data_IF_156241426463
#
_entry.id   IF_156241426463
#
_cell.length_a   1.000
_cell.length_b   1.000
_cell.length_c   1.000
_cell.angle_alpha   90.00
_cell.angle_beta   90.00
_cell.angle_gamma   90.00
#
_symmetry.space_group_name_H-M   'P 1'
#
loop_
_entity.id
_entity.type
_entity.pdbx_description
1 polymer ?
#
# COMPACT_ATOMS: atom_id res chain seq x y z
N UNK A 1 76.00 -112.52 14.47
CA UNK A 1 75.59 -111.39 15.41
C UNK A 1 75.96 -109.63 14.99
N UNK A 2 76.73 -109.81 14.17
CA UNK A 2 77.29 -108.70 13.99
C UNK A 2 77.09 -107.56 12.82
N UNK A 3 76.32 -108.42 11.93
CA UNK A 3 75.44 -107.49 11.22
C UNK A 3 73.88 -106.60 11.18
N UNK A 4 73.56 -106.82 12.42
CA UNK A 4 72.25 -106.42 12.99
C UNK A 4 72.41 -105.08 13.53
N UNK A 5 73.63 -104.55 14.16
CA UNK A 5 74.24 -103.05 15.00
C UNK A 5 74.40 -102.18 13.70
N UNK A 6 75.11 -102.42 12.52
CA UNK A 6 74.82 -101.59 11.57
C UNK A 6 73.32 -100.99 11.16
N UNK A 7 72.82 -101.82 10.61
CA UNK A 7 71.31 -102.00 10.31
C UNK A 7 70.68 -101.17 11.30
N UNK A 8 70.60 -100.75 12.55
CA UNK A 8 69.71 -100.55 13.91
C UNK A 8 70.38 -99.21 13.70
N UNK A 9 71.69 -99.39 13.28
CA UNK A 9 72.68 -97.42 13.93
C UNK A 9 71.88 -96.98 12.38
N UNK A 10 71.83 -97.07 11.36
CA UNK A 10 71.31 -96.62 9.98
C UNK A 10 70.06 -96.10 9.72
N UNK A 11 69.27 -97.11 10.74
CA UNK A 11 67.78 -96.60 10.95
C UNK A 11 67.28 -95.43 12.14
N UNK A 12 68.12 -95.96 12.95
CA UNK A 12 68.65 -94.75 13.95
C UNK A 12 68.57 -93.39 13.19
N UNK A 13 69.84 -93.44 12.48
CA UNK A 13 70.08 -92.06 11.80
C UNK A 13 69.12 -91.83 10.76
N UNK A 14 67.96 -92.81 10.55
CA UNK A 14 67.18 -92.37 9.33
C UNK A 14 65.92 -91.96 9.81
N UNK A 15 66.00 -92.29 11.16
CA UNK A 15 64.94 -91.58 12.43
C UNK A 15 65.31 -90.35 13.07
N UNK A 16 66.66 -90.35 12.87
CA UNK A 16 67.03 -88.43 13.37
C UNK A 16 66.36 -87.59 12.32
N UNK A 17 67.41 -88.10 10.88
CA UNK A 17 67.28 -87.26 9.94
C UNK A 17 65.85 -87.23 9.72
N UNK A 18 64.58 -87.77 9.83
CA UNK A 18 63.28 -88.05 9.34
C UNK A 18 62.35 -86.81 11.20
N UNK A 19 63.74 -86.72 12.05
CA UNK A 19 63.13 -85.92 12.90
C UNK A 19 63.55 -84.58 12.56
N UNK A 20 64.67 -84.32 12.11
CA UNK A 20 65.05 -83.23 11.37
C UNK A 20 64.01 -82.52 10.30
N UNK A 21 63.49 -83.55 9.89
CA UNK A 21 62.60 -83.55 8.68
C UNK A 21 60.90 -82.81 9.06
N UNK A 22 60.79 -83.59 10.22
CA UNK A 22 59.47 -82.86 11.01
C UNK A 22 59.92 -81.60 11.35
N UNK A 23 61.22 -80.58 12.15
CA UNK A 23 61.06 -79.84 13.04
C UNK A 23 61.45 -78.93 11.57
N UNK A 24 61.62 -79.34 10.43
CA UNK A 24 61.76 -78.21 9.70
C UNK A 24 63.43 -77.86 8.92
N UNK A 25 64.21 -78.62 9.99
CA UNK A 25 65.68 -78.22 10.07
C UNK A 25 66.33 -79.10 8.82
N UNK A 26 65.80 -79.36 7.89
CA UNK A 26 66.20 -79.88 6.55
C UNK A 26 64.84 -80.09 5.75
N UNK A 27 64.84 -79.50 4.69
CA UNK A 27 64.11 -79.57 3.46
C UNK A 27 63.45 -81.05 2.10
N UNK A 28 64.79 -81.93 2.79
CA UNK A 28 64.18 -83.73 1.92
C UNK A 28 64.52 -84.42 2.85
N UNK A 29 64.30 -84.93 2.60
CA UNK A 29 64.60 -86.83 3.61
C UNK A 29 65.33 -87.25 2.23
N UNK A 30 66.90 -87.57 1.81
CA UNK A 30 67.41 -88.24 1.09
C UNK A 30 67.89 -89.60 2.25
N UNK A 31 68.11 -90.41 2.23
CA UNK A 31 68.56 -91.67 2.52
C UNK A 31 69.37 -92.43 1.34
N UNK A 32 70.67 -92.57 1.71
CA UNK A 32 71.57 -93.66 0.15
C UNK A 32 71.77 -94.77 0.30
N UNK A 33 71.53 -94.94 1.88
CA UNK A 33 71.73 -96.45 2.12
C UNK A 33 70.30 -96.96 2.12
N UNK A 34 70.94 -98.58 1.53
CA UNK A 34 70.09 -99.98 1.29
C UNK A 34 69.55 -100.66 2.51
N UNK A 35 68.83 -101.26 3.16
CA UNK A 35 68.64 -102.45 4.58
C UNK A 35 68.28 -103.74 3.16
N UNK A 36 69.18 -104.75 4.00
CA UNK A 36 69.64 -106.24 3.15
C UNK A 36 68.25 -106.93 4.25
N UNK A 37 68.15 -106.56 5.77
CA UNK A 37 67.04 -106.78 6.15
C UNK A 37 65.74 -106.82 5.74
N UNK A 38 65.32 -107.79 5.27
CA UNK A 38 63.10 -107.46 4.87
C UNK A 38 62.57 -106.87 5.79
N UNK A 39 62.53 -107.00 6.78
CA UNK A 39 61.77 -105.85 8.36
C UNK A 39 62.01 -104.24 8.04
N UNK A 40 63.66 -104.37 7.85
CA UNK A 40 63.98 -103.21 8.11
C UNK A 40 63.43 -102.46 6.75
N UNK A 41 64.15 -103.05 5.81
CA UNK A 41 63.16 -102.08 4.68
C UNK A 41 61.82 -101.95 4.82
N UNK A 42 61.06 -102.65 4.88
CA UNK A 42 59.51 -102.27 5.31
C UNK A 42 59.12 -101.11 6.45
N UNK A 43 60.16 -100.89 7.33
CA UNK A 43 59.97 -100.19 7.91
C UNK A 43 60.85 -98.51 7.00
N UNK A 44 61.88 -98.68 6.16
CA UNK A 44 62.36 -97.46 5.71
C UNK A 44 61.31 -96.66 4.66
N UNK A 45 60.73 -98.08 3.94
CA UNK A 45 59.35 -97.75 2.81
C UNK A 45 58.10 -96.83 3.71
N UNK A 46 58.13 -97.42 4.48
CA UNK A 46 57.01 -96.79 5.60
C UNK A 46 57.42 -95.23 5.95
N UNK A 47 58.74 -94.91 6.76
CA UNK A 47 59.40 -93.77 6.98
C UNK A 47 59.15 -92.74 5.46
N UNK A 48 60.02 -93.19 4.70
CA UNK A 48 59.42 -92.50 3.19
C UNK A 48 58.30 -92.00 3.10
N UNK A 49 57.38 -93.45 2.67
CA UNK A 49 56.04 -92.64 2.45
C UNK A 49 55.76 -91.85 3.61
N UNK A 50 55.62 -92.08 4.96
CA UNK A 50 55.20 -91.09 5.80
C UNK A 50 55.46 -89.46 5.89
N UNK A 51 56.95 -89.67 4.97
CA UNK A 51 57.64 -88.22 4.82
C UNK A 51 57.24 -87.74 3.90
N UNK A 52 56.59 -88.68 2.76
CA UNK A 52 56.18 -88.20 1.36
C UNK A 52 54.60 -87.55 1.62
N UNK A 53 54.28 -88.24 2.39
CA UNK A 53 52.67 -87.65 2.76
C UNK A 53 52.91 -86.48 3.54
N UNK A 54 53.64 -86.28 4.42
CA UNK A 54 54.07 -84.61 5.01
C UNK A 54 54.61 -83.72 4.26
N UNK A 55 55.30 -84.39 2.84
CA UNK A 55 55.95 -83.20 2.31
C UNK A 55 54.54 -82.64 1.07
N UNK A 56 53.69 -83.64 1.01
CA UNK A 56 52.72 -83.24 0.26
C UNK A 56 51.60 -82.32 1.18
N UNK A 57 51.21 -82.54 2.49
CA UNK A 57 50.72 -81.87 2.89
C UNK A 57 51.48 -80.42 3.77
N UNK A 58 52.80 -80.45 3.72
CA UNK A 58 52.82 -79.22 3.81
C UNK A 58 53.22 -78.20 3.07
N UNK A 59 53.12 -79.00 1.32
CA UNK A 59 53.21 -78.17 0.41
C UNK A 59 51.76 -77.36 -0.08
N UNK A 60 50.97 -78.37 0.13
CA UNK A 60 49.50 -78.00 0.14
C UNK A 60 49.08 -76.73 1.14
N UNK A 61 49.37 -77.14 2.22
CA UNK A 61 49.03 -75.96 3.69
C UNK A 61 50.06 -74.41 3.03
N UNK A 62 51.22 -75.00 2.98
CA UNK A 62 51.61 -73.82 1.69
C UNK A 62 51.35 -72.90 0.83
N UNK A 63 50.51 -73.74 0.31
CA UNK A 63 50.35 -73.29 -1.17
C UNK A 63 48.71 -72.52 -0.67
N UNK A 64 47.71 -73.03 0.66
CA UNK A 64 46.45 -72.51 0.89
C UNK A 64 47.15 -71.12 1.84
N UNK A 65 48.14 -71.35 2.46
CA UNK A 65 49.15 -70.07 3.28
C UNK A 65 48.61 -68.69 2.14
N UNK A 66 49.66 -69.49 0.90
CA UNK A 66 49.97 -68.48 0.03
C UNK A 66 48.71 -67.27 -0.53
N UNK A 67 47.72 -68.18 -0.84
CA UNK A 67 46.19 -67.80 -0.96
C UNK A 67 46.04 -66.81 -0.65
N UNK A 68 45.95 -67.50 1.28
CA UNK A 68 45.47 -66.50 2.35
C UNK A 68 46.17 -65.44 2.42
N UNK A 69 47.43 -65.20 2.23
CA UNK A 69 48.07 -63.86 2.04
C UNK A 69 47.75 -63.20 0.84
N UNK A 70 47.94 -63.66 -0.55
CA UNK A 70 47.61 -63.09 -0.99
C UNK A 70 46.43 -62.13 -1.46
N UNK A 71 44.89 -62.89 -0.44
CA UNK A 71 43.86 -62.19 -1.06
C UNK A 71 43.75 -60.99 0.19
N UNK A 72 44.53 -61.47 1.21
CA UNK A 72 44.78 -60.65 2.51
C UNK A 72 45.79 -59.00 1.83
N UNK A 73 46.36 -59.27 1.32
CA UNK A 73 47.19 -58.74 0.50
C UNK A 73 46.33 -57.78 -0.45
N UNK A 74 45.20 -58.02 -1.31
CA UNK A 74 44.82 -57.41 -2.01
C UNK A 74 43.83 -56.64 -1.81
N UNK A 75 42.85 -57.72 -0.63
CA UNK A 75 42.12 -57.13 0.52
C UNK A 75 42.71 -55.54 1.01
N UNK A 76 43.35 -55.70 1.75
CA UNK A 76 44.66 -54.28 2.03
C UNK A 76 44.48 -53.32 1.02
N UNK A 77 44.86 -53.86 -0.27
CA UNK A 77 44.89 -52.86 -1.35
C UNK A 77 43.40 -52.14 -2.07
N UNK A 78 42.45 -53.05 -1.36
CA UNK A 78 40.85 -52.81 -2.05
C UNK A 78 40.42 -53.36 -2.63
N UNK A 79 40.54 -54.47 -3.30
CA UNK A 79 40.28 -55.77 -3.86
C UNK A 79 39.28 -56.62 -3.12
N UNK A 80 37.98 -56.60 -4.09
CA UNK A 80 37.37 -57.67 -3.01
C UNK A 80 36.91 -58.45 -3.74
N UNK A 81 37.50 -58.84 -4.65
CA UNK A 81 37.57 -60.15 -6.17
C UNK A 81 38.02 -61.46 -6.00
N UNK A 82 38.75 -61.28 -5.26
CA UNK A 82 39.57 -62.39 -4.79
C UNK A 82 39.03 -63.62 -3.90
N UNK A 83 39.21 -64.71 -4.11
CA UNK A 83 39.07 -65.86 -3.24
C UNK A 83 40.17 -66.73 -2.83
N UNK A 84 40.21 -67.89 -1.43
CA UNK A 84 41.15 -69.16 -1.57
C UNK A 84 40.13 -69.81 -2.16
N UNK A 85 40.87 -70.62 -2.89
CA UNK A 85 39.83 -71.83 -3.99
C UNK A 85 40.60 -73.18 -3.34
N UNK A 86 42.00 -73.02 -3.16
CA UNK A 86 42.46 -74.06 -2.31
C UNK A 86 42.27 -74.59 -1.35
N UNK A 87 42.03 -75.91 -0.78
CA UNK A 87 41.88 -76.50 0.29
C UNK A 87 43.18 -77.00 1.61
N UNK A 88 43.55 -77.10 2.49
CA UNK A 88 44.41 -77.69 3.46
C UNK A 88 43.62 -78.89 3.48
N UNK A 89 44.65 -79.86 4.28
CA UNK A 89 44.26 -81.14 5.20
C UNK A 89 44.45 -80.96 6.71
N UNK A 90 44.56 -79.61 6.98
CA UNK A 90 44.45 -79.02 8.27
C UNK A 90 43.41 -78.09 8.20
N UNK A 91 41.96 -78.45 9.29
CA UNK A 91 40.92 -77.73 9.17
C UNK A 91 40.97 -76.39 10.13
N UNK A 92 42.66 -76.31 10.69
CA UNK A 92 42.57 -74.70 11.15
C UNK A 92 42.53 -73.92 10.22
N UNK A 93 43.39 -74.15 8.99
CA UNK A 93 43.83 -73.78 7.89
C UNK A 93 42.76 -72.98 6.93
N UNK A 94 42.05 -74.61 6.82
CA UNK A 94 40.45 -74.23 6.03
C UNK A 94 39.19 -73.39 6.95
N UNK A 95 39.58 -73.63 8.23
CA UNK A 95 38.61 -72.57 8.70
C UNK A 95 38.91 -70.63 8.40
N UNK A 96 40.32 -70.82 8.91
CA UNK A 96 40.92 -69.33 8.29
C UNK A 96 40.86 -68.96 6.87
N UNK A 97 40.62 -69.78 6.14
CA UNK A 97 40.44 -69.56 4.57
C UNK A 97 38.80 -69.16 3.96
N UNK A 98 37.80 -69.98 5.05
CA UNK A 98 36.50 -70.00 5.17
C UNK A 98 36.16 -68.50 5.66
N UNK A 99 36.94 -68.60 6.53
CA UNK A 99 36.45 -66.85 7.29
C UNK A 99 36.84 -65.57 6.57
N UNK A 100 37.78 -65.95 6.10
CA UNK A 100 38.48 -64.89 4.86
C UNK A 100 37.41 -64.54 3.71
N UNK A 101 37.40 -65.60 3.36
CA UNK A 101 36.44 -65.44 1.99
C UNK A 101 34.82 -65.51 2.42
N UNK A 102 34.52 -65.36 3.58
CA UNK A 102 33.38 -64.76 4.44
C UNK A 102 33.36 -63.30 4.27
N UNK A 103 34.60 -62.69 5.27
CA UNK A 103 34.84 -61.14 5.00
C UNK A 103 35.02 -61.06 3.84
N UNK A 104 35.51 -61.14 2.74
CA UNK A 104 35.80 -60.75 1.47
C UNK A 104 34.42 -60.18 0.75
N UNK A 105 33.73 -61.57 0.84
CA UNK A 105 32.26 -61.57 0.23
C UNK A 105 31.79 -60.73 0.95
N UNK A 106 31.49 -60.46 2.00
CA UNK A 106 30.57 -59.04 2.49
C UNK A 106 30.70 -57.88 2.59
N UNK A 107 32.18 -57.73 2.67
CA UNK A 107 32.87 -56.68 1.96
C UNK A 107 32.29 -55.97 0.65
N UNK A 108 32.62 -57.01 0.01
CA UNK A 108 31.88 -56.77 -1.68
C UNK A 108 30.67 -56.59 -1.64
N UNK A 109 29.88 -57.46 -1.72
CA UNK A 109 28.63 -57.21 -1.17
C UNK A 109 28.27 -55.95 -0.91
N UNK A 110 28.82 -55.78 0.14
CA UNK A 110 27.93 -53.84 0.80
C UNK A 110 28.76 -52.87 -0.26
N UNK A 111 29.77 -52.95 -0.81
CA UNK A 111 30.39 -52.23 -1.47
C UNK A 111 29.70 -51.96 -2.64
N UNK A 112 29.43 -53.11 -3.32
CA UNK A 112 28.58 -53.05 -4.60
C UNK A 112 27.30 -52.05 -4.24
N UNK A 113 26.47 -52.98 -2.92
CA UNK A 113 25.34 -52.14 -2.72
C UNK A 113 25.39 -50.58 -2.66
N UNK A 114 26.47 -50.31 -1.92
CA UNK A 114 26.57 -48.60 -1.82
C UNK A 114 27.01 -48.05 -3.29
N UNK A 115 27.70 -48.92 -4.26
CA UNK A 115 28.08 -48.20 -4.98
C UNK A 115 26.45 -48.16 -6.32
N UNK A 116 25.88 -49.18 -6.00
CA UNK A 116 24.77 -48.98 -7.16
C UNK A 116 23.83 -48.23 -6.28
N UNK A 117 23.27 -47.51 -4.84
CA UNK A 117 23.08 -46.59 -4.44
C UNK A 117 23.68 -44.93 -5.18
N UNK A 118 24.87 -44.85 -4.64
CA UNK A 118 25.21 -43.90 -5.30
C UNK A 118 25.19 -43.21 -6.61
N UNK A 119 25.26 -44.17 -7.17
CA UNK A 119 24.66 -44.28 -8.96
C UNK A 119 23.26 -43.90 -9.06
N UNK A 120 22.08 -44.24 -8.10
CA UNK A 120 21.05 -44.16 -7.66
C UNK A 120 20.78 -42.26 -7.58
N UNK A 121 21.58 -41.85 -6.64
CA UNK A 121 21.45 -40.57 -5.76
C UNK A 121 22.45 -39.63 -6.80
N UNK A 122 23.31 -40.29 -8.04
CA UNK A 122 23.97 -39.63 -9.31
C UNK A 122 22.96 -39.07 -10.15
N UNK A 123 21.98 -40.23 -10.20
CA UNK A 123 21.00 -39.78 -11.09
C UNK A 123 19.57 -38.97 -10.29
N UNK A 124 19.99 -38.21 -9.49
CA UNK A 124 18.79 -37.98 -8.84
C UNK A 124 17.74 -38.90 -8.29
N UNK A 125 18.13 -40.00 -8.10
CA UNK A 125 16.87 -41.00 -7.54
C UNK A 125 17.24 -41.41 -5.99
N UNK A 126 16.73 -40.89 -5.00
CA UNK A 126 16.75 -40.84 -3.65
C UNK A 126 15.70 -41.38 -3.26
N UNK A 127 14.73 -42.26 -4.15
CA UNK A 127 14.09 -43.45 -3.13
C UNK A 127 14.70 -44.71 -2.11
N UNK A 128 15.71 -45.34 -2.72
CA UNK A 128 16.22 -46.32 -1.95
C UNK A 128 17.14 -45.96 -1.09
N UNK A 129 17.43 -46.74 0.33
CA UNK A 129 18.54 -46.96 1.14
C UNK A 129 19.30 -48.04 1.15
N UNK A 130 20.03 -48.11 1.18
CA UNK A 130 21.64 -49.01 1.92
C UNK A 130 20.90 -49.99 2.78
N UNK A 131 20.77 -51.49 2.61
CA UNK A 131 20.48 -52.36 4.00
C UNK A 131 21.75 -52.30 4.59
N UNK A 132 21.50 -51.50 6.30
CA UNK A 132 22.43 -51.23 7.22
C UNK A 132 22.53 -52.41 8.65
N UNK A 133 21.89 -53.49 7.77
CA UNK A 133 21.72 -54.93 8.87
C UNK A 133 23.20 -55.53 8.37
N UNK A 134 23.51 -55.32 7.30
CA UNK A 134 24.55 -56.24 6.38
C UNK A 134 25.86 -56.22 7.36
N UNK A 135 25.72 -55.25 8.22
CA UNK A 135 27.42 -56.06 9.49
C UNK A 135 26.31 -55.32 10.75
N UNK A 136 26.61 -56.59 11.70
CA UNK A 136 26.33 -55.86 13.11
C UNK A 136 26.61 -55.24 13.60
N UNK A 137 27.62 -54.32 13.51
CA UNK A 137 28.07 -53.98 14.08
C UNK A 137 29.68 -52.79 13.76
N UNK A 138 30.31 -51.97 14.34
CA UNK A 138 31.45 -51.59 13.85
C UNK A 138 31.56 -49.85 13.02
N UNK A 139 32.38 -50.23 12.43
CA UNK A 139 32.38 -48.67 11.28
C UNK A 139 32.07 -48.93 10.05
N UNK A 140 32.14 -49.97 9.65
CA UNK A 140 31.06 -50.58 8.26
C UNK A 140 29.61 -49.89 8.48
N UNK A 141 29.03 -50.57 9.56
CA UNK A 141 27.69 -50.19 9.87
C UNK A 141 27.39 -49.10 10.04
N UNK A 142 27.91 -48.13 10.50
CA UNK A 142 28.37 -46.71 11.07
C UNK A 142 28.12 -46.12 9.74
N UNK A 143 28.81 -46.45 8.42
CA UNK A 143 28.99 -45.62 7.48
C UNK A 143 27.93 -45.88 6.52
N UNK A 144 27.33 -47.57 6.62
CA UNK A 144 26.10 -47.35 5.90
C UNK A 144 24.84 -46.40 6.30
N UNK A 145 25.10 -46.48 7.89
CA UNK A 145 24.12 -45.62 8.42
C UNK A 145 23.80 -44.35 8.40
N UNK A 146 25.36 -44.13 8.20
CA UNK A 146 25.64 -41.98 7.77
C UNK A 146 24.89 -42.14 6.11
N UNK A 147 25.84 -42.97 4.95
CA UNK A 147 24.44 -42.91 3.85
C UNK A 147 23.23 -42.54 4.08
N UNK A 148 22.33 -43.39 4.70
CA UNK A 148 21.16 -43.34 4.73
C UNK A 148 21.09 -42.26 5.49
N UNK A 149 21.35 -41.80 6.72
CA UNK A 149 21.20 -40.29 6.95
C UNK A 149 21.63 -39.07 5.83
N UNK A 150 22.31 -39.41 4.88
CA UNK A 150 23.06 -38.14 4.13
C UNK A 150 21.74 -38.62 3.22
N UNK A 151 21.16 -39.47 2.57
CA UNK A 151 19.58 -39.68 1.68
C UNK A 151 18.53 -39.18 2.26
N UNK A 152 18.02 -39.36 3.81
CA UNK A 152 16.81 -38.38 4.40
C UNK A 152 17.27 -37.07 4.32
N UNK A 153 18.35 -36.63 4.72
CA UNK A 153 18.51 -34.77 4.59
C UNK A 153 18.43 -34.59 3.60
N UNK A 154 19.01 -35.51 2.88
CA UNK A 154 18.97 -34.38 0.97
C UNK A 154 17.20 -34.56 0.66
N UNK A 155 16.77 -35.59 0.80
CA UNK A 155 15.01 -35.57 0.89
C UNK A 155 14.51 -34.70 1.28
N UNK A 156 14.95 -34.21 2.90
CA UNK A 156 14.02 -33.44 3.60
C UNK A 156 14.18 -31.67 3.27
N UNK A 157 15.22 -31.78 2.70
CA UNK A 157 16.00 -30.61 1.82
C UNK A 157 15.10 -30.38 0.46
N UNK A 158 14.65 -31.35 -0.04
CA UNK A 158 14.29 -31.36 -1.40
C UNK A 158 12.55 -31.00 -1.63
N UNK A 159 12.60 -31.96 -0.28
CA UNK A 159 10.87 -31.61 -0.01
C UNK A 159 10.64 -30.29 0.52
N UNK A 160 11.46 -29.43 1.21
CA UNK A 160 11.34 -28.58 1.54
C UNK A 160 11.12 -27.47 0.60
N UNK A 161 12.21 -27.78 0.00
CA UNK A 161 12.79 -26.62 -1.63
C UNK A 161 11.51 -26.91 -2.49
N UNK A 162 10.96 -27.71 -2.93
CA UNK A 162 9.29 -27.80 -3.81
C UNK A 162 8.25 -27.56 -3.05
N UNK A 163 8.05 -27.25 -1.69
CA UNK A 163 7.07 -26.65 -0.76
C UNK A 163 7.19 -25.06 -1.53
N UNK A 164 8.15 -24.79 -0.75
CA UNK A 164 8.73 -23.16 -1.23
C UNK A 164 8.68 -23.01 -2.32
N UNK A 165 9.11 -23.58 -3.46
CA UNK A 165 8.68 -23.09 -4.53
C UNK A 165 7.18 -22.84 -4.99
N UNK A 166 6.68 -24.31 -4.97
CA UNK A 166 4.58 -24.08 -4.73
C UNK A 166 4.15 -22.81 -4.32
N UNK A 167 4.69 -22.66 -3.09
CA UNK A 167 4.29 -21.22 -2.43
C UNK A 167 4.67 -19.92 -3.07
N UNK A 168 5.75 -19.87 -3.40
CA UNK A 168 6.58 -18.48 -4.02
C UNK A 168 5.59 -18.50 -5.47
N UNK A 169 4.97 -19.68 -6.22
CA UNK A 169 4.43 -19.15 -7.70
C UNK A 169 3.12 -19.04 -6.73
N UNK A 170 2.25 -19.14 -5.89
CA UNK A 170 1.40 -19.39 -5.78
C UNK A 170 0.71 -18.02 -5.00
N UNK A 171 1.92 -17.07 -4.25
CA UNK A 171 2.64 -16.02 -3.61
C UNK A 171 2.42 -15.08 -4.33
N UNK A 172 3.60 -15.17 -5.71
CA UNK A 172 4.23 -14.26 -6.79
C UNK A 172 2.58 -13.97 -7.93
N UNK A 173 1.84 -14.96 -8.00
CA UNK A 173 0.00 -14.94 -8.80
C UNK A 173 -0.33 -14.26 -8.08
N UNK A 174 -0.85 -14.43 -6.86
CA UNK A 174 -1.79 -12.85 -6.21
C UNK A 174 -1.15 -11.64 -6.43
N UNK A 175 0.37 -11.38 -6.03
CA UNK A 175 1.33 -10.24 -6.02
C UNK A 175 0.50 -9.78 -7.55
N UNK A 176 0.84 -10.40 -8.72
CA UNK A 176 1.01 -10.37 -10.07
C UNK A 176 -0.69 -9.49 -10.24
N UNK A 177 -1.63 -10.26 -9.82
CA UNK A 177 -3.30 -9.76 -9.73
C UNK A 177 -3.70 -8.62 -9.13
N UNK A 178 -2.66 -8.39 -7.36
CA UNK A 178 -2.81 -7.20 -6.85
C UNK A 178 -2.37 -5.89 -7.83
N UNK A 179 -1.24 -6.15 -8.32
CA UNK A 179 -0.32 -5.30 -8.75
C UNK A 179 -1.62 -4.89 -10.32
N UNK A 180 -2.37 -5.49 -11.03
CA UNK A 180 -2.79 -5.41 -11.95
C UNK A 180 -4.11 -4.66 -11.30
N UNK A 181 -5.15 -4.41 -10.21
CA UNK A 181 -5.88 -4.11 -9.46
C UNK A 181 -5.47 -2.68 -9.45
N UNK A 182 -4.26 -2.27 -8.87
CA UNK A 182 -3.55 -1.13 -8.62
C UNK A 182 -3.61 -0.55 -9.57
N UNK A 183 -2.90 -1.19 -10.54
CA UNK A 183 -2.91 -0.33 -12.20
C UNK A 183 -4.10 0.20 -12.67
N UNK A 184 -5.25 -0.21 -12.81
CA UNK A 184 -6.70 0.39 -12.58
C UNK A 184 -7.22 1.15 -11.42
N UNK A 185 -6.70 0.97 -9.92
CA UNK A 185 -6.96 1.83 -9.26
C UNK A 185 -6.21 3.22 -9.57
N UNK A 186 -5.25 3.21 -10.16
CA UNK A 186 -4.21 4.38 -9.84
C UNK A 186 -4.64 5.52 -11.27
N UNK A 187 -5.25 4.12 -12.52
CA UNK A 187 -6.13 4.94 -13.71
C UNK A 187 -7.13 5.47 -13.37
N UNK A 188 -8.22 4.93 -12.48
CA UNK A 188 -9.28 6.02 -12.17
C UNK A 188 -9.17 7.03 -11.25
N UNK A 189 -8.04 6.97 -10.32
CA UNK A 189 -7.26 7.89 -9.59
C UNK A 189 -6.85 9.45 -10.10
N UNK A 190 -6.20 8.97 -11.35
CA UNK A 190 -6.05 9.68 -12.75
C UNK A 190 -6.87 10.99 -13.23
N UNK A 191 -8.33 9.81 -13.63
CA UNK A 191 -9.15 10.67 -14.04
C UNK A 191 -10.19 11.27 -13.02
N UNK A 192 -9.80 11.09 -11.54
CA UNK A 192 -11.14 12.06 -10.83
C UNK A 192 -9.77 13.05 -10.55
N UNK A 193 -8.42 12.91 -10.25
CA UNK A 193 -7.46 14.18 -10.39
C UNK A 193 -7.88 15.43 -11.50
N UNK A 194 -8.20 14.54 -12.81
CA UNK A 194 -8.32 15.63 -14.05
C UNK A 194 -9.75 16.16 -13.67
N UNK A 195 -10.76 15.64 -13.45
CA UNK A 195 -11.96 16.52 -13.02
C UNK A 195 -11.62 17.13 -12.32
N UNK A 196 -11.30 17.07 -10.87
CA UNK A 196 -11.10 17.86 -9.60
C UNK A 196 -10.14 19.26 -10.04
N UNK A 197 -9.90 18.83 -10.96
CA UNK A 197 -8.23 20.25 -11.60
C UNK A 197 -9.36 21.05 -12.32
N UNK A 198 -10.34 20.68 -13.46
CA UNK A 198 -11.08 21.21 -14.14
C UNK A 198 -12.12 22.20 -13.03
N UNK A 199 -12.42 21.62 -11.70
CA UNK A 199 -13.74 21.77 -11.14
C UNK A 199 -12.67 23.11 -9.87
N UNK A 200 -11.94 22.73 -10.04
CA UNK A 200 -11.19 23.87 -9.29
C UNK A 200 -10.36 25.56 -10.44
N UNK A 201 -10.35 24.81 -11.26
CA UNK A 201 -10.38 25.74 -12.23
C UNK A 201 -11.90 26.77 -12.21
N UNK A 202 -12.79 26.12 -12.47
CA UNK A 202 -14.19 26.81 -12.90
C UNK A 202 -14.32 27.63 -11.22
N UNK A 203 -14.03 27.02 -10.18
CA UNK A 203 -14.03 27.65 -8.99
C UNK A 203 -13.42 29.07 -8.93
N UNK A 204 -12.15 28.50 -9.44
CA UNK A 204 -10.61 30.17 -9.64
C UNK A 204 -11.80 31.16 -10.71
N UNK A 205 -12.20 30.79 -11.45
CA UNK A 205 -12.89 31.72 -12.35
C UNK A 205 -14.28 32.42 -11.81
N UNK A 206 -15.16 31.61 -11.29
CA UNK A 206 -16.23 32.15 -10.05
C UNK A 206 -15.66 33.49 -9.10
N UNK A 207 -14.74 32.84 -8.61
CA UNK A 207 -13.94 33.63 -7.56
C UNK A 207 -13.28 35.29 -8.46
N UNK A 208 -12.81 34.73 -9.06
CA UNK A 208 -12.28 36.07 -9.72
C UNK A 208 -13.51 37.17 -10.34
N UNK A 209 -14.64 36.93 -11.19
CA UNK A 209 -15.99 37.09 -11.60
C UNK A 209 -16.59 37.48 -10.27
N UNK A 210 -16.61 37.35 -9.10
CA UNK A 210 -17.28 37.79 -7.67
C UNK A 210 -16.70 38.65 -7.30
N UNK A 211 -14.75 38.94 -7.27
CA UNK A 211 -14.59 40.07 -6.84
C UNK A 211 -14.65 41.35 -7.95
N UNK A 212 -15.01 40.97 -9.47
CA UNK A 212 -15.39 41.68 -10.03
C UNK A 212 -16.70 42.89 -9.93
N UNK A 213 -17.43 41.49 -10.12
CA UNK A 213 -18.74 41.86 -9.38
C UNK A 213 -19.38 43.02 -8.17
N UNK A 214 -18.63 42.54 -6.86
CA UNK A 214 -18.48 43.44 -5.77
C UNK A 214 -17.47 44.74 -6.38
N UNK A 215 -16.37 44.89 -6.97
CA UNK A 215 -15.61 45.82 -7.17
C UNK A 215 -16.88 46.52 -8.29
N UNK A 216 -17.49 46.32 -9.00
CA UNK A 216 -18.24 47.34 -9.72
C UNK A 216 -19.43 47.47 -8.71
N UNK A 217 -19.57 46.21 -7.64
CA UNK A 217 -21.48 47.06 -6.71
C UNK A 217 -20.46 48.24 -5.26
N UNK A 218 -19.02 48.00 -5.45
CA UNK A 218 -18.71 49.37 -4.97
C UNK A 218 -19.04 50.73 -5.61
N UNK A 219 -18.35 50.84 -6.80
CA UNK A 219 -18.93 51.86 -7.44
C UNK A 219 -20.15 52.58 -7.91
N UNK A 220 -20.85 51.32 -7.98
CA UNK A 220 -22.49 52.02 -8.13
C UNK A 220 -23.37 52.38 -7.07
N UNK A 221 -22.39 51.45 -5.53
CA UNK A 221 -23.01 52.02 -4.39
C UNK A 221 -22.00 53.50 -4.23
N UNK A 222 -21.25 54.01 -4.31
CA UNK A 222 -20.72 55.02 -4.11
C UNK A 222 -21.30 56.37 -5.85
N UNK A 223 -21.63 56.03 -6.58
CA UNK A 223 -22.32 56.94 -7.38
C UNK A 223 -23.48 57.00 -7.12
N UNK A 224 -24.64 56.15 -6.32
CA UNK A 224 -25.86 56.22 -5.39
C UNK A 224 -26.12 57.50 -4.35
N UNK A 225 -24.82 57.00 -3.70
CA UNK A 225 -24.60 57.47 -2.23
C UNK A 225 -24.53 59.24 -2.76
N UNK A 226 -23.81 59.28 -3.81
CA UNK A 226 -23.83 60.84 -4.40
C UNK A 226 -24.97 61.56 -4.61
N UNK A 227 -25.85 60.77 -5.61
CA UNK A 227 -26.98 61.00 -6.18
C UNK A 227 -28.13 61.16 -4.64
N UNK A 228 -27.94 60.52 -3.61
CA UNK A 228 -28.94 60.80 -2.68
C UNK A 228 -28.10 61.98 -1.77
N UNK A 229 -27.05 62.48 -1.35
CA UNK A 229 -26.26 63.55 -1.10
C UNK A 229 -26.77 64.50 -2.12
N UNK A 230 -26.93 64.72 -3.66
CA UNK A 230 -27.61 65.64 -3.97
C UNK A 230 -29.03 66.03 -3.95
N UNK A 231 -29.57 64.81 -3.91
CA UNK A 231 -30.98 65.00 -3.55
C UNK A 231 -31.30 65.77 -1.89
N UNK A 232 -30.61 65.38 -1.23
CA UNK A 232 -30.49 66.15 0.25
C UNK A 232 -30.48 67.92 0.15
N UNK A 233 -29.85 67.82 -0.68
CA UNK A 233 -29.40 69.37 -0.63
C UNK A 233 -30.79 69.50 -1.26
N UNK A 234 -31.13 69.61 -2.56
CA UNK A 234 -32.23 70.10 -3.24
C UNK A 234 -33.64 70.04 -1.89
N UNK A 235 -33.66 68.70 -1.21
CA UNK A 235 -34.52 69.41 -0.55
C UNK A 235 -34.87 70.35 1.08
N UNK A 236 -33.23 70.35 0.90
CA UNK A 236 -32.80 71.60 1.80
C UNK A 236 -32.97 72.71 1.43
N UNK A 237 -32.87 73.18 0.19
CA UNK A 237 -33.39 74.00 -0.56
C UNK A 237 -34.99 74.16 -1.30
N UNK A 238 -35.46 72.86 -0.95
CA UNK A 238 -37.36 72.89 -0.98
C UNK A 238 -37.65 73.42 0.16
N UNK A 239 -37.07 73.06 1.44
CA UNK A 239 -37.38 73.37 2.78
C UNK A 239 -37.53 74.76 2.97
N UNK A 240 -36.09 75.81 2.64
CA UNK A 240 -35.50 76.86 2.43
C UNK A 240 -36.76 77.82 2.00
N UNK A 241 -37.13 77.09 0.41
CA UNK A 241 -38.36 78.36 0.07
C UNK A 241 -39.80 77.90 0.16
N UNK A 242 -40.01 76.89 1.01
CA UNK A 242 -41.35 76.76 1.69
C UNK A 242 -41.19 77.87 3.05
N UNK A 243 -40.17 77.90 3.89
CA UNK A 243 -40.31 78.80 4.98
C UNK A 243 -39.91 80.43 4.33
N UNK A 244 -39.68 80.35 3.20
CA UNK A 244 -39.96 82.03 2.68
C UNK A 244 -41.47 82.54 1.91
N UNK A 245 -41.78 80.92 1.39
CA UNK A 245 -43.59 81.47 1.27
C UNK A 245 -44.29 80.90 2.63
N UNK A 246 -43.55 80.86 3.83
CA UNK A 246 -44.59 80.81 4.58
C UNK A 246 -44.62 82.19 4.83
N UNK A 247 -43.41 82.31 5.24
CA UNK A 247 -43.04 83.84 5.59
C UNK A 247 -43.60 85.37 4.70
N UNK A 248 -43.80 85.24 3.04
CA UNK A 248 -44.42 85.89 2.67
C UNK A 248 -46.00 85.85 2.77
N UNK A 249 -47.00 84.52 2.88
CA UNK A 249 -47.93 84.00 2.83
C UNK A 249 -48.27 85.11 4.41
N UNK A 250 -47.90 85.02 5.06
CA UNK A 250 -47.84 85.45 6.62
C UNK A 250 -48.16 87.22 6.17
N UNK A 251 -47.17 87.74 5.66
CA UNK A 251 -47.20 89.32 5.23
C UNK A 251 -48.78 89.70 4.33
N UNK A 252 -49.17 88.90 3.65
CA UNK A 252 -50.22 89.34 2.41
C UNK A 252 -50.97 88.67 3.48
N UNK A 253 -51.46 87.89 4.41
CA UNK A 253 -52.36 87.46 5.29
C UNK A 253 -52.60 89.12 6.65
N UNK A 254 -51.71 89.45 6.55
CA UNK A 254 -51.72 90.85 7.08
C UNK A 254 -51.96 92.33 6.96
N UNK A 255 -51.58 92.05 5.38
CA UNK A 255 -52.03 92.88 4.57
C UNK A 255 -53.55 93.05 3.69
N UNK A 256 -54.06 91.79 3.85
CA UNK A 256 -55.90 91.36 3.72
C UNK A 256 -56.43 92.02 4.70
N UNK A 257 -55.56 91.69 6.25
CA UNK A 257 -56.67 91.96 7.96
C UNK A 257 -56.80 93.48 7.58
N UNK A 258 -55.57 94.74 7.07
CA UNK A 258 -55.40 95.64 7.10
C UNK A 258 -56.15 96.42 5.57
N UNK A 259 -56.60 95.18 4.97
CA UNK A 259 -57.34 96.02 3.95
C UNK A 259 -59.05 95.51 3.90
N UNK A 260 -59.36 94.59 5.37
CA UNK A 260 -60.85 94.19 5.61
C UNK A 260 -61.25 95.71 6.73
N UNK A 261 -59.91 95.88 7.32
CA UNK A 261 -60.29 96.81 8.62
C UNK A 261 -60.74 98.21 7.82
N UNK A 262 -59.98 98.59 6.80
CA UNK A 262 -59.88 100.00 6.37
C UNK A 262 -61.52 99.37 5.30
N UNK A 263 -61.88 98.71 4.94
CA UNK A 263 -63.48 98.39 4.49
C UNK A 263 -64.30 98.67 5.14
N UNK A 264 -64.07 98.09 6.47
CA UNK A 264 -65.35 98.35 7.53
C UNK A 264 -64.96 99.40 8.18
N UNK A 265 -63.94 100.04 8.61
CA UNK A 265 -63.97 101.84 8.57
C UNK A 265 -64.52 102.42 7.24
N UNK A 266 -64.24 102.27 6.33
CA UNK A 266 -64.90 103.08 5.07
C UNK A 266 -66.66 102.84 4.97
N UNK A 267 -66.92 101.38 5.79
CA UNK A 267 -68.29 101.39 5.58
C UNK A 267 -69.31 102.05 6.80
N UNK A 268 -68.28 102.25 7.79
CA UNK A 268 -69.34 103.03 8.84
C UNK A 268 -68.98 104.30 8.77
N UNK A 269 -67.59 105.12 7.81
CA UNK A 269 -67.69 106.16 7.64
C UNK A 269 -69.22 106.77 6.42
N UNK A 270 -69.23 105.83 5.61
CA UNK A 270 -70.15 105.75 4.50
C UNK A 270 -71.64 106.20 5.03
N UNK A 271 -71.79 105.06 5.78
CA UNK A 271 -72.99 104.96 6.73
C UNK A 271 -73.22 105.87 8.10
N UNK A 272 -72.27 107.06 8.15
CA UNK A 272 -72.43 108.50 8.89
C UNK A 272 -72.86 109.09 7.88
N UNK A 273 -72.13 109.19 6.91
CA UNK A 273 -72.18 110.09 5.73
C UNK A 273 -73.65 109.64 5.35
N UNK A 274 -74.29 108.71 5.13
CA UNK A 274 -75.85 108.61 4.48
C UNK A 274 -76.89 109.29 5.57
N UNK A 275 -76.30 108.87 6.83
CA UNK A 275 -77.54 109.68 7.53
C UNK A 275 -76.95 111.12 8.07
N UNK A 276 -76.48 111.67 7.79
CA UNK A 276 -75.95 112.55 7.67
C UNK A 276 -76.58 113.60 6.47
N UNK A 277 -76.32 113.10 5.23
CA UNK A 277 -77.34 112.94 4.04
C UNK A 277 -78.65 113.07 4.12
N UNK A 278 -79.25 112.21 4.97
CA UNK A 278 -80.34 112.40 4.59
C UNK A 278 -81.22 113.27 5.97
N UNK A 279 -80.17 113.64 7.45
CA UNK A 279 -80.87 114.91 8.08
C UNK A 279 -80.69 115.75 7.33
N UNK A 280 -80.12 116.35 6.52
CA UNK A 280 -79.71 117.37 5.37
C UNK A 280 -81.38 117.54 4.44
N UNK A 281 -81.75 116.67 4.30
CA UNK A 281 -83.32 116.77 3.41
C UNK A 281 -83.19 116.84 2.13
N UNK A 282 -83.32 117.48 1.20
CA UNK A 282 -83.64 117.84 -0.53
C UNK A 282 -82.06 118.11 -0.56
N UNK A 283 -81.40 118.89 0.10
CA UNK A 283 -80.12 119.91 -0.09
C UNK A 283 -79.06 118.36 -0.18
N UNK A 284 -79.29 117.44 0.91
CA UNK A 284 -78.45 115.90 0.65
C UNK A 284 -78.37 114.47 -0.26
N UNK A 285 -79.79 114.85 -0.87
CA UNK A 285 -79.72 113.93 -1.93
C UNK A 285 -78.91 113.32 -3.02
N UNK A 286 -77.55 114.23 -3.13
CA UNK A 286 -76.52 113.36 -4.27
C UNK A 286 -75.76 113.03 -3.31
N UNK A 287 -75.37 113.73 -2.16
CA UNK A 287 -74.45 113.21 -0.82
C UNK A 287 -75.06 111.58 -0.84
N UNK A 288 -76.40 111.30 -0.15
CA UNK A 288 -77.09 110.13 0.15
C UNK A 288 -76.67 109.20 -1.09
N UNK A 289 -76.57 109.24 -2.37
CA UNK A 289 -76.46 108.33 -3.35
C UNK A 289 -74.67 108.01 -2.94
N UNK A 290 -73.93 109.08 -3.76
CA UNK A 290 -72.23 108.80 -3.06
C UNK A 290 -72.09 107.87 -1.97
N UNK A 291 -72.85 108.19 -0.94
CA UNK A 291 -72.51 107.95 0.23
C UNK A 291 -73.06 106.38 0.47
N UNK A 292 -73.96 106.14 -0.16
CA UNK A 292 -74.70 104.35 -0.48
C UNK A 292 -73.76 103.56 -1.50
N UNK A 293 -73.59 104.30 -2.04
CA UNK A 293 -72.06 103.82 -3.76
C UNK A 293 -70.84 103.07 -2.80
N UNK A 294 -70.17 104.47 -1.81
CA UNK A 294 -69.04 104.27 -0.92
C UNK A 294 -69.16 103.06 -0.34
N UNK A 295 -70.81 102.95 0.25
CA UNK A 295 -70.88 101.80 1.21
C UNK A 295 -71.23 100.42 0.75
N UNK A 296 -71.55 100.49 -0.57
CA UNK A 296 -71.92 99.13 -1.25
C UNK A 296 -70.04 98.89 -1.62
N UNK A 297 -69.41 99.80 -2.42
CA UNK A 297 -67.69 99.76 -2.92
C UNK A 297 -67.60 99.23 -1.28
N UNK A 298 -67.89 99.56 -0.42
CA UNK A 298 -66.86 99.06 1.21
C UNK A 298 -66.83 97.29 1.56
N UNK A 299 -68.71 96.99 1.49
CA UNK A 299 -69.15 95.91 1.47
C UNK A 299 -68.26 95.04 0.48
N UNK A 300 -68.28 95.30 -0.93
CA UNK A 300 -67.53 94.54 -1.53
C UNK A 300 -66.06 94.26 -1.50
N UNK A 301 -65.56 95.42 -0.96
CA UNK A 301 -64.22 95.55 -0.75
C UNK A 301 -63.85 94.48 0.11
N UNK A 302 -64.73 94.77 1.58
CA UNK A 302 -64.73 93.45 2.91
C UNK A 302 -65.21 91.75 2.02
N UNK A 303 -65.96 91.41 1.63
CA UNK A 303 -65.94 90.42 0.84
C UNK A 303 -65.07 89.86 0.08
N UNK A 304 -64.33 90.87 -1.04
CA UNK A 304 -63.32 90.66 -1.40
C UNK A 304 -61.91 90.29 -0.71
N UNK A 305 -62.09 90.88 0.24
CA UNK A 305 -60.88 90.70 1.28
C UNK A 305 -61.00 89.25 1.76
N UNK A 306 -62.43 89.31 2.34
CA UNK A 306 -62.33 87.83 3.28
C UNK A 306 -62.10 86.44 1.94
N UNK A 307 -62.90 86.83 0.79
CA UNK A 307 -62.62 86.28 -0.02
C UNK A 307 -60.78 85.60 -0.09
N UNK A 308 -59.80 86.94 0.07
CA UNK A 308 -58.58 86.67 -0.13
C UNK A 308 -57.97 85.87 0.73
N UNK A 309 -58.23 86.38 2.14
CA UNK A 309 -58.24 85.88 3.36
C UNK A 309 -58.55 83.96 3.43
N UNK A 310 -59.61 83.78 3.21
CA UNK A 310 -59.59 82.20 2.80
C UNK A 310 -58.62 81.69 1.63
N UNK A 311 -58.46 82.35 0.92
CA UNK A 311 -57.43 81.47 -0.19
C UNK A 311 -55.82 81.38 0.48
N UNK A 312 -55.67 82.61 1.30
CA UNK A 312 -54.47 82.91 1.86
C UNK A 312 -54.17 81.65 2.74
N UNK A 313 -55.31 81.33 3.97
CA UNK A 313 -55.15 80.54 4.53
C UNK A 313 -54.96 79.28 3.87
N UNK A 314 -55.61 78.94 2.75
CA UNK A 314 -55.64 77.53 2.14
C UNK A 314 -54.00 77.68 1.89
N UNK A 315 -53.52 78.49 1.39
CA UNK A 315 -52.34 78.79 0.53
C UNK A 315 -51.05 78.38 2.33
N UNK A 316 -51.12 78.90 3.11
CA UNK A 316 -50.63 78.53 4.56
C UNK A 316 -50.45 77.58 4.93
N UNK A 317 -51.86 76.45 4.82
CA UNK A 317 -51.99 74.67 5.12
C UNK A 317 -51.08 74.37 4.32
N UNK A 318 -51.16 74.38 2.95
CA UNK A 318 -50.32 73.89 1.74
C UNK A 318 -48.99 74.01 1.97
N UNK A 319 -48.33 75.08 2.29
CA UNK A 319 -47.07 75.27 2.77
C UNK A 319 -46.49 74.92 3.92
N UNK A 320 -47.30 74.47 4.89
CA UNK A 320 -47.29 73.44 6.13
C UNK A 320 -46.53 72.32 5.56
N UNK A 321 -48.18 71.58 4.97
CA UNK A 321 -47.66 70.53 4.21
C UNK A 321 -46.76 69.87 3.41
N UNK A 322 -46.81 71.38 2.47
CA UNK A 322 -44.96 71.29 1.85
C UNK A 322 -43.70 70.76 2.81
N UNK A 323 -43.78 71.48 3.65
CA UNK A 323 -42.79 71.54 4.81
C UNK A 323 -42.26 70.43 5.76
N UNK A 324 -43.64 69.88 5.70
CA UNK A 324 -43.54 68.29 6.54
C UNK A 324 -43.33 67.33 5.61
N UNK A 325 -43.83 67.63 4.41
CA UNK A 325 -43.47 66.17 3.29
C UNK A 325 -41.91 66.36 3.18
N UNK A 326 -41.45 67.52 3.13
CA UNK A 326 -39.52 67.50 2.30
C UNK A 326 -38.74 67.03 3.96
N UNK A 327 -39.35 67.36 5.23
CA UNK A 327 -39.10 66.85 6.32
C UNK A 327 -38.87 65.43 6.20
N UNK A 328 -40.03 65.11 6.09
CA UNK A 328 -40.05 63.51 6.22
C UNK A 328 -39.21 62.78 5.09
N UNK A 329 -38.87 63.81 3.61
CA UNK A 329 -38.46 62.89 2.48
C UNK A 329 -36.22 63.14 3.28
N UNK A 330 -36.15 64.01 3.59
CA UNK A 330 -34.56 64.27 4.15
C UNK A 330 -34.53 63.68 5.07
N UNK A 331 -35.49 62.69 6.14
CA UNK A 331 -35.58 61.39 7.07
C UNK A 331 -35.30 60.37 5.85
N UNK A 332 -35.98 59.70 5.13
CA UNK A 332 -35.98 58.86 4.21
C UNK A 332 -34.66 58.54 3.84
N UNK A 333 -34.40 60.10 3.29
CA UNK A 333 -32.90 59.97 2.38
C UNK A 333 -31.57 59.98 3.27
N UNK A 334 -31.46 60.48 4.38
CA UNK A 334 -31.00 60.00 5.41
C UNK A 334 -30.61 58.58 5.63
N UNK A 335 -31.73 58.04 6.04
CA UNK A 335 -32.03 56.30 6.28
C UNK A 335 -31.59 55.44 5.30
N UNK A 336 -31.31 56.08 3.65
CA UNK A 336 -30.95 55.46 2.46
C UNK A 336 -29.50 55.64 2.71
N UNK A 337 -29.21 56.88 2.94
CA UNK A 337 -27.73 57.02 3.05
C UNK A 337 -26.91 56.09 4.05
N UNK A 338 -27.66 55.38 5.13
CA UNK A 338 -27.30 54.56 6.17
C UNK A 338 -27.38 53.43 5.61
N UNK A 339 -27.96 52.71 4.75
CA UNK A 339 -28.45 51.51 4.34
C UNK A 339 -27.20 51.77 2.79
N UNK A 340 -26.89 52.74 2.31
CA UNK A 340 -25.65 52.57 1.58
C UNK A 340 -24.11 52.18 1.77
N UNK A 341 -23.97 53.04 2.96
CA UNK A 341 -22.92 52.77 3.73
C UNK A 341 -22.82 51.11 4.26
N UNK A 342 -23.69 50.82 4.67
CA UNK A 342 -23.87 49.55 5.07
C UNK A 342 -23.63 48.16 3.80
N UNK A 343 -24.04 48.55 2.85
CA UNK A 343 -23.95 47.78 1.72
C UNK A 343 -22.49 48.24 1.19
N UNK A 344 -21.92 49.36 1.01
CA UNK A 344 -20.61 49.31 0.93
C UNK A 344 -19.77 48.38 2.01
N UNK A 345 -20.32 48.75 3.29
CA UNK A 345 -19.14 47.16 4.15
C UNK A 345 -19.42 46.27 3.58
N UNK A 346 -20.47 45.49 3.49
CA UNK A 346 -21.08 44.12 2.69
C UNK A 346 -19.93 44.04 1.57
N UNK A 347 -19.99 44.23 0.88
CA UNK A 347 -19.50 44.98 -0.51
C UNK A 347 -17.95 44.52 -0.38
N UNK A 348 -16.92 45.23 1.07
CA UNK A 348 -15.87 45.52 1.25
C UNK A 348 -15.27 43.94 2.22
N UNK A 349 -16.75 43.19 2.47
CA UNK A 349 -16.25 41.87 2.74
C UNK A 349 -16.23 40.83 2.06
N UNK A 350 -17.19 41.06 1.28
CA UNK A 350 -16.93 39.94 0.00
C UNK A 350 -15.71 39.82 -0.78
N UNK A 351 -15.21 41.25 -1.15
CA UNK A 351 -14.23 41.27 -1.59
C UNK A 351 -13.08 40.66 -1.06
N UNK A 352 -13.22 40.48 0.02
CA UNK A 352 -11.88 40.68 1.24
C UNK A 352 -11.67 38.84 1.57
N UNK A 353 -13.39 38.32 1.21
CA UNK A 353 -13.82 36.85 0.91
C UNK A 353 -12.97 36.69 0.03
N UNK A 354 -13.27 36.32 -1.25
CA UNK A 354 -13.20 36.20 -2.34
C UNK A 354 -11.41 36.30 -2.81
N UNK A 355 -10.87 37.07 -1.86
CA UNK A 355 -9.16 37.35 -2.06
C UNK A 355 -9.01 35.62 -1.02
N UNK A 356 -9.57 35.96 0.10
CA UNK A 356 -8.71 34.70 0.96
C UNK A 356 -9.26 33.44 0.07
N UNK A 357 -10.14 33.38 -0.30
CA UNK A 357 -10.93 31.99 -1.29
C UNK A 357 -9.74 31.85 -2.49
N UNK A 358 -9.23 32.92 -3.01
CA UNK A 358 -8.56 32.72 -4.29
C UNK A 358 -7.10 32.45 -3.45
N UNK A 359 -6.77 32.58 -2.32
CA UNK A 359 -5.04 32.26 -2.09
C UNK A 359 -5.73 30.53 -1.50
N UNK A 360 -6.99 30.21 -0.99
CA UNK A 360 -7.36 28.86 -0.56
C UNK A 360 -7.40 27.67 -1.53
N UNK A 361 -7.63 28.38 -2.89
CA UNK A 361 -7.55 27.68 -4.01
C UNK A 361 -6.34 27.60 -4.56
N UNK A 362 -5.48 28.20 -4.98
CA UNK A 362 -3.64 28.35 -5.02
C UNK A 362 -3.33 26.59 -3.90
N UNK A 363 -3.79 26.83 -3.08
CA UNK A 363 -3.29 25.90 -1.81
C UNK A 363 -3.67 24.30 -2.65
N UNK A 364 -4.77 24.79 -2.51
CA UNK A 364 -5.82 23.57 -3.46
C UNK A 364 -5.30 23.07 -4.96
N UNK A 365 -4.66 23.89 -5.81
CA UNK A 365 -4.29 23.63 -6.63
C UNK A 365 -3.20 23.17 -6.23
N UNK A 366 -2.15 23.30 -5.60
CA UNK A 366 -0.84 23.05 -5.54
C UNK A 366 -0.81 21.23 -4.73
N UNK A 367 -1.83 21.31 -4.28
CA UNK A 367 -2.13 19.68 -3.70
C UNK A 367 -2.80 18.84 -4.77
N UNK A 368 -3.45 19.04 -5.36
CA UNK A 368 -3.13 18.73 -6.62
C UNK A 368 -2.74 18.53 -7.41
N UNK A 369 -1.92 19.07 -7.85
CA UNK A 369 -0.26 18.48 -8.06
C UNK A 369 1.06 18.14 -7.87
N UNK A 370 0.91 17.50 -6.28
CA UNK A 370 1.33 16.73 -5.67
C UNK A 370 0.69 15.48 -5.66
N UNK A 371 -0.65 15.37 -5.67
CA UNK A 371 -1.69 14.19 -5.54
C UNK A 371 -1.52 13.42 -6.72
N UNK A 372 -0.73 14.56 -8.40
CA UNK A 372 -0.88 14.07 -9.31
C UNK A 372 0.59 13.11 -9.58
N UNK A 373 1.65 14.23 -8.91
CA UNK A 373 2.89 13.54 -9.49
C UNK A 373 2.90 12.20 -8.19
N UNK A 374 2.36 11.72 -6.82
CA UNK A 374 2.43 10.73 -6.31
C UNK A 374 1.76 9.72 -7.23
N UNK A 375 0.28 10.08 -7.86
CA UNK A 375 -0.04 9.22 -8.55
C UNK A 375 0.71 8.52 -9.64
N UNK A 376 1.25 9.34 -10.41
CA UNK A 376 1.92 8.66 -11.52
C UNK A 376 3.51 7.86 -10.97
N UNK A 377 3.89 8.38 -9.40
CA UNK A 377 4.66 7.62 -9.06
C UNK A 377 3.87 6.23 -8.93
N UNK A 378 2.80 5.99 -8.25
CA UNK A 378 2.46 4.69 -7.98
C UNK A 378 1.85 4.16 -9.15
N UNK A 379 1.90 4.76 -10.45
CA UNK A 379 1.76 3.80 -11.63
C UNK A 379 3.35 2.82 -12.29
N UNK A 380 4.45 3.90 -11.76
CA UNK A 380 5.58 3.34 -11.95
C UNK A 380 5.70 2.29 -11.47
N UNK A 381 5.59 2.29 -9.60
CA UNK A 381 5.68 1.24 -8.69
C UNK A 381 4.94 0.15 -9.04
N UNK A 382 3.56 0.42 -9.46
CA UNK A 382 2.68 -0.65 -9.44
C UNK A 382 3.31 -1.73 -11.34
N UNK A 383 4.18 -1.41 -11.99
CA UNK A 383 4.46 -1.76 -12.98
C UNK A 383 5.88 -2.28 -12.82
N UNK A 384 6.61 -1.74 -11.97
CA UNK A 384 7.84 -2.56 -11.28
C UNK A 384 7.45 -4.09 -10.35
N UNK A 385 5.98 -3.86 -9.22
CA UNK A 385 5.73 -4.61 -8.40
C UNK A 385 5.29 -5.25 -10.07
N UNK A 386 4.58 -5.29 -10.81
CA UNK A 386 4.06 -6.77 -11.57
C UNK A 386 5.20 -7.06 -12.35
N UNK A 387 5.99 -6.78 -12.96
CA UNK A 387 7.40 -7.26 -13.78
C UNK A 387 8.09 -7.81 -12.54
N UNK A 388 8.35 -7.91 -11.35
CA UNK A 388 8.76 -8.54 -10.09
C UNK A 388 8.16 -9.81 -9.64
N UNK A 389 6.56 -9.93 -9.48
CA UNK A 389 5.58 -10.69 -9.74
C UNK A 389 5.85 -11.53 -10.31
N UNK A 390 6.09 -11.19 -12.12
CA UNK A 390 6.39 -12.43 -12.89
C UNK A 390 7.50 -12.80 -13.20
N UNK A 391 8.45 -11.95 -12.76
CA UNK A 391 10.41 -13.18 -12.71
C UNK A 391 9.99 -14.31 -11.62
N UNK A 392 9.51 -13.29 -10.26
CA UNK A 392 9.47 -14.35 -9.20
C UNK A 392 8.32 -15.65 -9.74
N UNK A 393 7.59 -15.74 -10.38
CA UNK A 393 6.46 -16.07 -10.30
C UNK A 393 7.57 -17.68 -11.78
N UNK A 394 8.32 -16.96 -12.31
CA UNK A 394 9.08 -17.46 -13.48
C UNK A 394 10.61 -18.59 -12.78
N UNK A 395 10.86 -18.12 -11.74
CA UNK A 395 12.16 -18.82 -11.14
C UNK A 395 11.20 -19.77 -9.83
N UNK A 396 10.02 -19.55 -9.44
CA UNK A 396 9.47 -20.79 -8.65
C UNK A 396 8.61 -21.99 -9.58
N UNK A 397 8.72 -21.51 -10.79
CA UNK A 397 7.93 -22.77 -11.72
C UNK A 397 9.47 -23.04 -12.02
N UNK A 398 10.55 -22.62 -12.27
CA UNK A 398 11.96 -23.06 -12.75
C UNK A 398 12.07 -24.40 -11.19
N UNK A 399 11.74 -23.41 -10.36
CA UNK A 399 12.22 -24.68 -9.02
C UNK A 399 11.52 -25.98 -8.74
N UNK A 400 10.40 -25.23 -8.91
CA UNK A 400 9.27 -26.65 -8.83
C UNK A 400 9.60 -27.39 -9.99
N UNK A 401 9.97 -26.89 -11.38
CA UNK A 401 10.42 -27.86 -12.58
C UNK A 401 11.70 -28.88 -12.19
N UNK A 402 12.26 -28.13 -11.63
CA UNK A 402 13.80 -28.98 -11.61
C UNK A 402 13.69 -30.16 -10.08
N UNK A 403 12.78 -29.54 -9.23
CA UNK A 403 12.64 -30.56 -8.07
C UNK A 403 12.25 -31.55 -8.64
N UNK A 404 10.81 -31.28 -9.63
CA UNK A 404 10.34 -32.41 -9.99
C UNK A 404 10.80 -33.99 -10.61
N UNK A 405 11.79 -33.15 -11.43
CA UNK A 405 12.88 -34.28 -11.68
C UNK A 405 13.85 -34.99 -11.09
N UNK A 406 13.72 -34.90 -9.66
CA UNK A 406 14.19 -35.36 -9.07
C UNK A 406 13.14 -36.63 -7.98
N UNK A 407 13.75 -37.49 -8.25
CA UNK A 407 12.87 -39.00 -7.28
C UNK A 407 13.39 -38.90 -5.85
N UNK A 408 11.83 -39.03 -5.15
CA UNK A 408 12.29 -39.12 -3.46
C UNK A 408 11.05 -40.07 -2.82
N UNK A 409 11.01 -40.25 -1.79
CA UNK A 409 10.03 -40.84 -1.03
C UNK A 409 8.76 -39.50 -0.67
N UNK A 410 7.37 -39.72 -0.38
CA UNK A 410 6.60 -39.07 -0.87
C UNK A 410 6.68 -38.09 -1.32
N UNK A 411 7.69 -37.60 -2.40
CA UNK A 411 7.07 -36.68 -3.43
C UNK A 411 5.85 -36.41 -4.27
N UNK A 412 4.98 -37.80 -4.39
CA UNK A 412 3.34 -37.66 -4.42
C UNK A 412 2.44 -36.66 -2.90
N UNK A 413 3.11 -36.49 -1.52
CA UNK A 413 2.57 -35.92 -0.89
C UNK A 413 2.47 -34.37 -0.75
N UNK A 414 2.92 -33.93 -1.12
CA UNK A 414 3.17 -32.44 -1.13
C UNK A 414 2.18 -31.83 -2.14
N UNK A 415 1.49 -31.42 -2.00
CA UNK A 415 0.25 -30.33 -1.77
C UNK A 415 0.40 -29.20 -1.34
N UNK A 416 0.22 -28.45 -2.09
CA UNK A 416 0.37 -26.72 -1.78
C UNK A 416 -0.78 -26.51 -0.57
N UNK A 417 -0.69 -26.25 0.53
CA UNK A 417 -1.54 -25.27 1.55
C UNK A 417 -1.84 -24.23 0.59
N UNK A 418 -3.27 -24.10 -0.23
CA UNK A 418 -3.95 -23.05 -0.51
C UNK A 418 -4.56 -22.42 1.06
N UNK A 419 -4.04 -21.62 0.98
CA UNK A 419 -4.86 -20.54 2.09
C UNK A 419 -5.88 -20.16 1.41
N UNK A 420 -7.00 -20.39 2.42
CA UNK A 420 -8.40 -19.95 2.10
C UNK A 420 -8.44 -18.96 1.61
N UNK A 421 -8.71 -18.46 0.72
CA UNK A 421 -9.40 -17.29 0.54
C UNK A 421 -9.63 -16.31 1.69
N UNK A 422 -9.05 -15.55 2.40
CA UNK A 422 -9.47 -14.60 3.56
C UNK A 422 -9.76 -13.68 3.00
N UNK A 423 -11.31 -13.46 3.10
CA UNK A 423 -12.34 -13.01 3.15
C UNK A 423 -11.70 -12.06 3.17
N UNK A 424 -11.02 -10.86 2.95
CA UNK A 424 -10.77 -9.64 3.79
C UNK A 424 -11.90 -8.79 2.69
N UNK A 425 -12.90 -8.41 3.43
CA UNK A 425 -13.68 -7.33 3.37
C UNK A 425 -12.94 -6.57 4.47
N UNK A 426 -12.26 -5.43 3.13
CA UNK A 426 -11.91 -4.18 3.37
C UNK A 426 -13.06 -3.68 4.45
N UNK A 427 -12.27 -1.95 5.31
CA UNK A 427 -12.86 -2.26 6.52
C UNK A 427 -14.36 -1.71 5.95
N UNK A 428 -15.40 -1.70 6.48
CA UNK A 428 -16.93 -1.42 6.08
C UNK A 428 -16.69 0.33 5.98
N UNK A 429 -17.33 0.89 4.96
CA UNK A 429 -16.95 1.91 5.27
C UNK A 429 -18.19 2.22 6.29
N UNK A 430 -17.86 2.41 7.02
CA UNK A 430 -19.39 3.14 8.11
C UNK A 430 -20.44 4.36 7.14
N UNK A 431 -21.66 3.74 6.84
CA UNK A 431 -22.87 4.42 6.94
C UNK A 431 -22.34 5.76 8.40
N UNK A 432 -21.97 6.79 7.29
CA UNK A 432 -22.65 7.93 8.71
C UNK A 432 -23.37 8.70 7.42
N UNK A 433 -24.60 8.65 7.98
CA UNK A 433 -25.76 9.42 7.13
C UNK A 433 -24.94 10.85 8.31
N UNK A 434 -24.65 12.14 7.81
CA UNK A 434 -25.03 13.27 8.24
C UNK A 434 -25.25 14.05 7.19
#
# INVERSE_FOLDING_TARGET
MFGNKKEINNILYLLDHFEEYIKGDINELEFDETFSHKQLKQIEDKILTIASHLKEQKTQDLRVFGEIMLVCEKLSDGYTDDEVAETSTDEKINYIARTINQTVFRIDESLQKVTKILNEYENSDFRNNVDDTLFRGGELQNLLKGLNNLQNGITQRIKQAHRIGLALEYESSILKDEATNLSKSTQVQTVAIEETAAAVEEITVNIEGNTNTAISMSQYSKELRESANKSLSLLDSTATSMDKIDISTSAVEDAIGAIAQIAFQTNILSLNAAVEAATAGEAGKGFAVVAQEVRNLATRSAESAKTIENLVSQLKSQTKLGKETSSNMQNEYNNLNLKISDTLELVEDIVTASKEQGLGIEQINASIQEIDHSTQINASITDKVRHIAVQSFNIAQQLVERNEEVEFVGKSEIKIRKKEKDNFTGPNRRDDNI
#
